data_IF_771133362605
#
_entry.id   IF_771133362605
#
_cell.length_a   1.000
_cell.length_b   1.000
_cell.length_c   1.000
_cell.angle_alpha   90.00
_cell.angle_beta   90.00
_cell.angle_gamma   90.00
#
_symmetry.space_group_name_H-M   'P 1'
#
loop_
_entity.id
_entity.type
_entity.pdbx_description
1 polymer ?
#
# COMPACT_ATOMS: atom_id res chain seq x y z
N UNK A 1 -3.91 -46.53 -27.78
CA UNK A 1 -3.13 -46.47 -28.60
C UNK A 1 -1.97 -45.19 -29.38
N UNK A 2 -2.97 -44.18 -29.68
CA UNK A 2 -2.69 -43.57 -30.23
C UNK A 2 -2.22 -42.18 -29.54
N UNK A 3 -2.27 -41.79 -28.45
CA UNK A 3 -1.75 -40.93 -27.56
C UNK A 3 -0.82 -41.67 -26.60
N UNK A 4 -0.15 -43.11 -26.72
CA UNK A 4 1.15 -43.24 -26.32
C UNK A 4 2.37 -43.35 -27.48
N UNK A 5 2.00 -43.03 -28.59
CA UNK A 5 2.61 -42.73 -29.84
C UNK A 5 2.96 -41.49 -29.53
N UNK A 6 2.19 -40.15 -29.65
CA UNK A 6 2.72 -38.69 -29.49
C UNK A 6 3.39 -38.88 -28.77
N UNK A 7 3.44 -39.07 -27.26
CA UNK A 7 4.39 -38.94 -26.12
C UNK A 7 5.90 -39.54 -26.37
N UNK A 8 5.86 -40.80 -27.54
CA UNK A 8 7.18 -41.34 -27.82
C UNK A 8 7.75 -40.74 -28.70
N UNK A 9 7.21 -40.13 -29.57
CA UNK A 9 7.96 -39.08 -30.59
C UNK A 9 8.57 -37.86 -30.65
N UNK A 10 8.07 -37.23 -29.42
CA UNK A 10 8.10 -35.68 -28.82
C UNK A 10 9.50 -36.39 -27.75
N UNK A 11 9.66 -37.05 -27.13
CA UNK A 11 10.61 -37.58 -26.34
C UNK A 11 11.98 -37.72 -27.57
N UNK A 12 11.64 -38.38 -28.46
CA UNK A 12 12.76 -38.75 -29.75
C UNK A 12 13.17 -37.24 -30.47
N UNK A 13 12.56 -35.95 -30.24
CA UNK A 13 12.75 -35.29 -31.25
C UNK A 13 13.78 -34.04 -29.93
N UNK A 14 13.74 -33.92 -28.66
CA UNK A 14 14.61 -33.59 -28.21
C UNK A 14 15.75 -34.59 -28.17
N UNK A 15 15.58 -35.61 -27.87
CA UNK A 15 17.17 -36.11 -28.14
C UNK A 15 17.51 -36.96 -29.44
N UNK A 16 17.30 -36.35 -30.59
CA UNK A 16 18.12 -36.13 -31.67
C UNK A 16 18.49 -35.05 -32.25
N UNK A 17 18.13 -33.76 -30.96
CA UNK A 17 18.41 -32.24 -31.00
C UNK A 17 20.16 -32.30 -30.34
N UNK A 18 20.21 -33.78 -29.58
CA UNK A 18 21.48 -33.56 -28.57
C UNK A 18 23.06 -34.09 -29.55
N UNK A 19 22.45 -35.28 -30.59
CA UNK A 19 23.57 -35.80 -30.87
C UNK A 19 24.48 -35.15 -31.66
N UNK A 20 24.26 -34.23 -32.25
CA UNK A 20 25.35 -33.69 -33.13
C UNK A 20 25.66 -32.17 -32.75
N UNK A 21 26.69 -32.07 -32.19
CA UNK A 21 27.37 -31.10 -32.02
C UNK A 21 27.35 -29.29 -32.02
N UNK A 22 25.48 -29.27 -32.23
CA UNK A 22 25.57 -27.81 -31.67
C UNK A 22 23.48 -27.73 -31.67
N UNK A 23 23.15 -26.95 -30.65
CA UNK A 23 21.89 -26.51 -30.44
C UNK A 23 21.53 -25.92 -31.54
N UNK A 24 20.36 -26.65 -32.73
CA UNK A 24 19.80 -25.46 -33.52
C UNK A 24 19.38 -24.46 -33.49
N UNK A 25 19.14 -23.50 -33.78
CA UNK A 25 18.01 -22.76 -33.37
C UNK A 25 16.62 -22.86 -34.22
N UNK A 26 15.12 -23.53 -33.53
CA UNK A 26 14.07 -23.88 -33.66
C UNK A 26 13.53 -22.82 -34.56
N UNK A 27 12.75 -23.27 -34.98
CA UNK A 27 11.57 -22.22 -36.36
C UNK A 27 10.42 -22.08 -34.86
N UNK A 28 9.59 -21.02 -35.18
CA UNK A 28 8.47 -20.72 -34.59
C UNK A 28 7.40 -21.79 -34.17
N UNK A 29 7.25 -22.29 -35.36
CA UNK A 29 6.56 -23.43 -35.63
C UNK A 29 6.92 -25.03 -34.37
N UNK A 30 8.14 -25.28 -34.64
CA UNK A 30 9.02 -26.02 -33.64
C UNK A 30 8.89 -25.82 -31.64
N UNK A 31 8.82 -24.42 -31.69
CA UNK A 31 9.16 -24.08 -30.56
C UNK A 31 7.77 -24.26 -30.12
N UNK A 32 6.65 -23.76 -30.51
CA UNK A 32 5.35 -23.57 -30.15
C UNK A 32 4.36 -25.03 -30.06
N UNK A 33 5.49 -25.99 -30.54
CA UNK A 33 4.82 -27.23 -30.23
C UNK A 33 5.84 -27.93 -28.59
N UNK A 34 6.47 -27.52 -28.68
CA UNK A 34 6.99 -28.08 -27.25
C UNK A 34 5.89 -27.07 -25.64
N UNK A 35 6.00 -28.28 -24.49
CA UNK A 35 5.64 -27.72 -23.51
C UNK A 35 6.37 -26.36 -22.88
N UNK A 36 5.74 -25.27 -22.10
CA UNK A 36 6.85 -24.87 -21.48
C UNK A 36 8.19 -24.56 -20.86
N UNK A 37 7.91 -26.37 -20.04
CA UNK A 37 9.12 -27.02 -19.51
C UNK A 37 10.09 -27.48 -20.79
N UNK A 38 9.69 -28.23 -21.81
CA UNK A 38 10.52 -27.75 -22.55
C UNK A 38 11.08 -27.47 -23.39
N UNK A 39 10.44 -25.73 -23.28
CA UNK A 39 10.58 -24.50 -23.96
C UNK A 39 12.14 -23.63 -23.11
N UNK A 40 11.56 -24.12 -22.12
CA UNK A 40 12.85 -23.99 -20.92
C UNK A 40 14.38 -24.33 -20.88
N UNK A 41 14.29 -25.79 -21.08
CA UNK A 41 15.14 -26.76 -21.16
C UNK A 41 15.76 -26.81 -22.46
N UNK A 42 14.90 -26.33 -23.44
CA UNK A 42 15.69 -26.13 -24.98
C UNK A 42 16.60 -24.58 -24.81
N UNK A 43 15.90 -23.67 -24.37
CA UNK A 43 16.77 -22.07 -24.18
C UNK A 43 17.58 -22.30 -23.55
N UNK A 44 17.71 -22.94 -21.91
CA UNK A 44 18.84 -22.94 -20.99
C UNK A 44 19.99 -23.40 -21.79
N UNK A 45 20.11 -24.59 -23.08
CA UNK A 45 21.12 -25.41 -23.52
C UNK A 45 21.29 -24.56 -25.01
N UNK A 46 20.53 -23.99 -25.34
CA UNK A 46 20.62 -22.71 -26.56
C UNK A 46 21.13 -21.36 -26.11
N UNK A 47 20.95 -21.09 -25.03
CA UNK A 47 21.68 -19.84 -24.18
C UNK A 47 22.71 -19.78 -24.03
N UNK A 48 23.44 -21.20 -22.99
CA UNK A 48 24.97 -21.49 -22.56
C UNK A 48 25.90 -21.78 -23.98
N UNK A 49 25.37 -22.20 -25.25
CA UNK A 49 25.83 -22.29 -26.08
C UNK A 49 26.31 -20.70 -27.54
N UNK A 50 25.21 -20.07 -27.10
CA UNK A 50 24.99 -18.58 -27.89
C UNK A 50 24.74 -17.91 -26.69
N UNK A 51 25.67 -17.53 -25.47
CA UNK A 51 25.46 -16.40 -24.89
C UNK A 51 25.40 -14.83 -25.04
N UNK A 52 25.75 -14.89 -26.71
CA UNK A 52 25.65 -13.31 -27.09
C UNK A 52 23.87 -13.27 -27.65
N UNK A 53 23.24 -14.29 -27.74
CA UNK A 53 22.08 -14.08 -28.54
C UNK A 53 20.66 -13.58 -27.47
N UNK A 54 20.51 -12.22 -27.07
CA UNK A 54 19.92 -11.66 -26.51
C UNK A 54 18.49 -11.64 -26.78
N UNK A 55 17.94 -11.67 -27.46
CA UNK A 55 16.38 -12.57 -28.03
C UNK A 55 16.37 -13.43 -27.16
N UNK A 56 17.04 -14.56 -27.03
CA UNK A 56 16.87 -16.10 -26.65
C UNK A 56 17.11 -15.79 -25.21
N UNK A 57 17.67 -15.22 -24.60
CA UNK A 57 17.62 -15.06 -23.36
C UNK A 57 16.50 -14.07 -22.95
N UNK A 58 16.08 -13.13 -24.01
CA UNK A 58 14.13 -12.64 -23.19
C UNK A 58 13.39 -13.47 -23.15
N UNK A 59 13.43 -14.66 -24.17
CA UNK A 59 12.92 -15.66 -24.51
C UNK A 59 12.86 -17.01 -23.17
N UNK A 60 13.71 -16.91 -22.70
CA UNK A 60 14.45 -17.84 -21.41
C UNK A 60 13.56 -16.92 -20.30
N UNK A 61 13.92 -15.84 -19.71
CA UNK A 61 13.63 -15.40 -18.89
C UNK A 61 11.67 -15.16 -18.74
N UNK A 62 11.18 -14.76 -19.71
CA UNK A 62 9.65 -14.98 -19.68
C UNK A 62 9.19 -16.28 -19.62
N UNK A 63 9.86 -17.32 -20.26
CA UNK A 63 9.40 -18.56 -19.70
C UNK A 63 9.62 -18.85 -18.31
N UNK A 64 10.40 -18.45 -17.87
CA UNK A 64 10.83 -18.71 -16.45
C UNK A 64 9.49 -17.82 -15.68
N UNK A 65 9.43 -16.52 -15.85
CA UNK A 65 8.41 -15.96 -15.57
C UNK A 65 6.87 -16.88 -15.41
N UNK A 66 6.66 -17.20 -16.74
CA UNK A 66 5.55 -17.92 -17.00
C UNK A 66 4.94 -19.54 -16.27
N UNK A 67 6.67 -20.09 -15.62
CA UNK A 67 6.58 -21.13 -14.87
C UNK A 67 6.43 -20.81 -13.24
N UNK A 68 6.53 -19.60 -13.21
CA UNK A 68 6.62 -19.16 -11.50
C UNK A 68 7.92 -19.24 -10.96
N UNK A 69 9.07 -18.84 -11.77
CA UNK A 69 10.63 -18.94 -11.55
C UNK A 69 11.23 -18.20 -11.43
N UNK A 70 11.04 -16.78 -10.28
CA UNK A 70 11.16 -15.54 -10.74
C UNK A 70 13.03 -15.12 -10.42
N UNK A 71 13.42 -15.93 -9.26
CA UNK A 71 15.07 -16.09 -9.12
C UNK A 71 15.83 -15.96 -10.65
N UNK A 72 15.55 -17.11 -11.34
CA UNK A 72 15.88 -17.70 -12.80
C UNK A 72 15.72 -16.26 -13.45
N UNK A 73 14.58 -16.45 -13.62
CA UNK A 73 14.24 -14.89 -14.26
C UNK A 73 15.65 -13.67 -14.21
N UNK A 74 15.29 -13.05 -13.04
CA UNK A 74 16.45 -12.09 -12.43
C UNK A 74 17.60 -13.07 -13.07
N UNK A 75 17.77 -13.49 -12.90
CA UNK A 75 20.01 -14.00 -12.81
C UNK A 75 19.63 -13.82 -14.98
N UNK A 76 18.76 -14.09 -15.65
CA UNK A 76 19.10 -13.68 -17.10
C UNK A 76 19.10 -13.05 -17.21
N UNK A 77 17.99 -12.07 -16.87
CA UNK A 77 17.85 -10.16 -16.95
C UNK A 77 19.39 -10.01 -16.79
N UNK A 78 19.61 -10.05 -15.71
CA UNK A 78 20.86 -9.47 -15.06
C UNK A 78 21.83 -9.69 -15.89
N UNK A 79 21.97 -11.22 -16.43
CA UNK A 79 23.29 -11.61 -17.59
C UNK A 79 23.38 -10.79 -19.03
N UNK A 80 21.85 -10.35 -19.22
CA UNK A 80 21.23 -9.51 -20.20
C UNK A 80 22.08 -8.20 -20.12
N UNK A 81 21.85 -7.54 -19.15
CA UNK A 81 22.35 -6.01 -18.63
C UNK A 81 23.62 -5.81 -18.50
N UNK A 82 24.35 -7.01 -18.11
CA UNK A 82 25.61 -6.92 -17.98
C UNK A 82 26.63 -7.20 -19.48
N UNK A 83 26.26 -7.59 -20.34
CA UNK A 83 26.34 -7.75 -21.74
C UNK A 83 25.94 -6.32 -22.99
N UNK A 84 24.31 -6.55 -22.70
CA UNK A 84 23.87 -4.96 -23.30
C UNK A 84 23.49 -4.10 -22.36
N UNK A 85 24.18 -3.10 -22.17
CA UNK A 85 23.49 -2.21 -21.30
C UNK A 85 22.30 -1.23 -21.91
N UNK A 86 21.97 -1.58 -23.23
CA UNK A 86 21.10 -1.04 -23.90
C UNK A 86 19.98 -1.65 -24.68
N UNK A 87 19.28 -2.63 -23.30
CA UNK A 87 18.07 -3.05 -22.95
C UNK A 87 16.67 -2.45 -22.22
N UNK A 88 16.06 -1.36 -22.77
CA UNK A 88 14.94 -0.88 -21.74
C UNK A 88 14.33 -1.56 -20.92
N UNK A 89 13.55 -2.30 -21.84
CA UNK A 89 12.53 -3.43 -21.65
C UNK A 89 13.32 -4.08 -20.53
N UNK A 90 14.15 -4.91 -20.64
CA UNK A 90 14.52 -5.68 -19.65
C UNK A 90 15.43 -4.58 -18.45
N UNK A 91 15.58 -3.83 -18.63
CA UNK A 91 15.80 -2.76 -17.49
C UNK A 91 15.09 -2.36 -16.62
N UNK A 92 13.87 -1.82 -17.34
CA UNK A 92 12.48 -1.50 -17.12
C UNK A 92 12.19 -2.72 -16.33
N UNK A 93 11.77 -3.61 -16.94
CA UNK A 93 11.40 -5.38 -15.96
C UNK A 93 11.74 -5.69 -14.96
N UNK A 94 13.49 -5.75 -15.03
CA UNK A 94 14.22 -5.90 -14.04
C UNK A 94 14.12 -4.60 -12.86
N UNK A 95 14.06 -3.47 -12.72
CA UNK A 95 13.38 -2.31 -11.86
C UNK A 95 11.97 -2.71 -11.55
N UNK A 96 10.99 -3.32 -12.03
CA UNK A 96 9.59 -3.46 -11.32
C UNK A 96 10.09 -5.05 -10.44
N UNK A 97 10.58 -6.34 -11.26
CA UNK A 97 10.76 -6.85 -9.91
C UNK A 97 11.83 -6.83 -8.74
N UNK A 98 12.93 -5.58 -8.76
CA UNK A 98 14.00 -5.47 -7.64
C UNK A 98 12.61 -4.81 -6.84
N UNK A 99 12.06 -3.81 -7.55
CA UNK A 99 10.89 -3.04 -6.20
C UNK A 99 9.79 -3.95 -5.63
N UNK A 100 9.50 -5.32 -6.54
CA UNK A 100 8.45 -6.35 -5.37
C UNK A 100 8.84 -6.73 -4.64
N UNK A 101 10.58 -6.92 -4.35
CA UNK A 101 11.43 -7.66 -3.31
C UNK A 101 12.33 -6.48 -2.14
N UNK A 102 11.64 -5.47 -2.61
CA UNK A 102 12.28 -3.98 -1.46
C UNK A 102 13.56 -3.27 -1.84
N UNK A 103 14.50 -4.57 -3.21
CA UNK A 103 15.55 -3.95 -3.62
C UNK A 103 15.35 -2.48 -3.95
N UNK A 104 14.60 -1.41 -3.58
CA UNK A 104 14.59 -0.56 -3.88
C UNK A 104 15.77 0.31 -4.83
N UNK A 105 17.17 0.43 -3.89
CA UNK A 105 18.27 1.04 -4.73
C UNK A 105 18.54 0.42 -6.19
N UNK A 106 18.59 -1.26 -6.04
CA UNK A 106 18.38 -0.90 -7.46
C UNK A 106 17.65 -1.44 -8.60
N UNK A 107 16.48 -1.35 -7.67
CA UNK A 107 15.12 -0.73 -8.82
C UNK A 107 15.39 0.51 -9.62
N UNK A 108 15.85 1.71 -8.89
CA UNK A 108 16.20 2.77 -9.08
C UNK A 108 16.77 3.37 -10.03
N UNK A 109 18.03 2.43 -9.93
CA UNK A 109 19.63 2.24 -10.52
C UNK A 109 19.08 1.56 -12.28
N UNK A 110 17.92 0.54 -12.08
CA UNK A 110 17.51 -0.20 -13.28
C UNK A 110 17.10 0.93 -13.89
N UNK A 111 15.88 1.49 -13.54
CA UNK A 111 14.62 2.59 -14.17
C UNK A 111 15.62 3.91 -14.11
N UNK A 112 16.42 4.14 -13.99
CA UNK A 112 17.39 5.43 -14.67
C UNK A 112 18.32 5.15 -15.74
N UNK A 113 18.69 3.67 -15.88
CA UNK A 113 19.24 2.92 -16.76
C UNK A 113 18.46 2.64 -18.13
N UNK A 114 17.32 2.46 -17.88
CA UNK A 114 16.25 1.96 -18.76
C UNK A 114 15.90 3.11 -19.63
N UNK A 115 15.62 4.63 -18.69
CA UNK A 115 14.98 5.74 -19.15
C UNK A 115 16.59 6.56 -20.29
N UNK A 116 17.24 6.55 -19.67
CA UNK A 116 18.34 6.48 -20.50
C UNK A 116 19.32 6.04 -21.88
N UNK A 117 19.15 4.65 -22.16
CA UNK A 117 18.81 3.50 -23.34
C UNK A 117 17.95 4.55 -24.18
N UNK A 118 18.56 4.07 -25.42
CA UNK A 118 17.71 4.47 -26.88
C UNK A 118 16.68 3.70 -26.68
N UNK A 119 15.28 4.67 -26.62
CA UNK A 119 14.17 4.01 -26.66
C UNK A 119 13.29 4.14 -25.68
N UNK A 120 14.03 4.36 -24.48
CA UNK A 120 13.66 4.50 -23.11
C UNK A 120 12.86 5.28 -22.28
N UNK A 121 12.61 6.05 -22.99
CA UNK A 121 11.68 7.34 -22.96
C UNK A 121 10.41 6.83 -22.91
N UNK A 122 9.88 6.11 -23.37
CA UNK A 122 8.15 5.39 -23.89
C UNK A 122 7.90 4.49 -21.77
N UNK A 123 9.11 4.40 -21.32
CA UNK A 123 9.10 3.87 -19.88
C UNK A 123 8.64 5.29 -18.84
N UNK A 124 8.68 6.09 -19.19
CA UNK A 124 8.69 7.66 -18.22
C UNK A 124 7.70 7.17 -17.69
N UNK A 125 6.20 7.07 -18.18
CA UNK A 125 4.97 7.68 -17.27
C UNK A 125 4.50 6.26 -16.15
N UNK A 126 5.36 4.96 -16.60
CA UNK A 126 5.64 3.59 -15.54
C UNK A 126 6.38 3.70 -14.92
N UNK A 127 7.61 4.47 -14.91
CA UNK A 127 8.56 5.06 -13.78
C UNK A 127 8.25 5.97 -13.19
N UNK A 128 7.51 7.17 -13.81
CA UNK A 128 6.80 7.99 -12.83
C UNK A 128 5.78 7.32 -11.54
N UNK A 129 4.94 6.17 -11.78
CA UNK A 129 4.39 5.47 -10.89
C UNK A 129 5.40 5.17 -9.46
N UNK A 130 6.49 4.65 -9.79
CA UNK A 130 7.11 4.74 -8.47
C UNK A 130 7.88 5.70 -7.77
N UNK A 131 7.60 6.76 -8.52
CA UNK A 131 8.59 7.53 -8.36
C UNK A 131 7.80 8.97 -7.89
N UNK A 132 6.39 8.77 -8.00
CA UNK A 132 5.84 10.04 -7.59
C UNK A 132 5.94 11.26 -8.50
N UNK A 133 5.01 12.74 -8.06
CA UNK A 133 5.32 13.81 -8.69
C UNK A 133 4.77 14.27 -9.91
N UNK A 134 3.61 13.29 -10.63
CA UNK A 134 2.65 12.81 -11.25
C UNK A 134 1.49 13.98 -11.03
N UNK A 135 0.96 14.18 -9.54
CA UNK A 135 -0.13 14.67 -9.11
C UNK A 135 -0.02 15.98 -8.69
N UNK A 136 -0.77 16.99 -8.47
CA UNK A 136 -0.62 18.47 -8.05
C UNK A 136 -0.66 18.12 -6.42
N UNK A 137 0.05 18.38 -5.25
CA UNK A 137 0.26 18.95 -3.83
C UNK A 137 -0.33 20.18 -3.60
N UNK A 138 -1.55 19.85 -2.65
CA UNK A 138 -1.69 21.45 -1.69
C UNK A 138 -1.42 21.38 -0.12
N UNK A 139 -1.02 22.29 0.42
CA UNK A 139 -1.26 22.13 1.65
C UNK A 139 -2.23 23.03 2.14
N UNK A 140 -2.80 22.08 3.42
CA UNK A 140 -4.32 22.63 3.85
C UNK A 140 -4.13 23.34 5.24
N UNK A 141 -3.19 22.97 6.05
CA UNK A 141 -3.03 23.45 7.16
C UNK A 141 -1.66 24.07 7.07
N UNK A 142 -1.30 25.14 8.00
CA UNK A 142 0.07 25.31 8.12
C UNK A 142 0.50 25.86 9.60
N UNK A 143 -0.06 25.26 10.70
CA UNK A 143 -0.02 26.20 11.90
C UNK A 143 1.93 25.61 12.34
N UNK A 144 1.63 26.37 14.03
CA UNK A 144 3.17 25.75 14.76
C UNK A 144 2.57 24.47 14.96
N UNK A 145 1.61 23.77 15.62
CA UNK A 145 1.20 23.06 15.93
C UNK A 145 1.01 21.20 14.89
N UNK A 146 1.32 19.89 15.32
CA UNK A 146 0.71 18.96 14.76
C UNK A 146 -0.21 18.85 14.62
N UNK A 147 -0.63 18.93 13.19
CA UNK A 147 -2.52 18.55 12.53
C UNK A 147 -2.00 17.56 11.83
N UNK A 148 -2.83 16.15 12.08
CA UNK A 148 -2.49 14.76 11.93
C UNK A 148 -4.26 13.76 11.89
N UNK A 149 -4.23 13.36 10.97
CA UNK A 149 -5.34 11.93 10.22
C UNK A 149 -6.72 12.49 10.22
N UNK A 150 -6.48 13.39 9.09
CA UNK A 150 -7.58 13.64 8.13
C UNK A 150 -8.53 13.11 7.69
N UNK A 151 -10.15 13.09 7.78
CA UNK A 151 -11.15 12.63 7.17
C UNK A 151 -11.88 13.80 6.23
N UNK A 152 -12.35 13.15 5.53
CA UNK A 152 -13.12 14.36 4.62
C UNK A 152 -14.55 13.90 5.80
N UNK A 153 -15.58 15.18 5.76
CA UNK A 153 -16.96 15.29 5.88
C UNK A 153 -17.81 14.61 4.46
N UNK A 154 -18.95 13.94 4.72
CA UNK A 154 -19.47 12.74 3.58
C UNK A 154 -19.77 13.94 2.51
N UNK A 155 -19.71 15.39 2.63
CA UNK A 155 -20.03 16.02 1.36
C UNK A 155 -19.04 16.44 0.56
N UNK A 156 -18.16 16.16 1.51
CA UNK A 156 -16.70 16.51 0.63
C UNK A 156 -16.47 18.35 1.28
N UNK A 157 -17.04 19.37 1.80
CA UNK A 157 -16.81 20.18 2.16
C UNK A 157 -15.77 20.72 3.28
N UNK A 158 -15.52 19.87 3.83
CA UNK A 158 -14.49 19.86 5.26
C UNK A 158 -13.80 18.78 5.30
N UNK A 159 -12.78 19.15 6.11
CA UNK A 159 -12.13 18.32 6.83
C UNK A 159 -11.61 18.09 7.95
N UNK A 160 -11.69 17.06 9.35
CA UNK A 160 -11.49 16.81 10.54
C UNK A 160 -10.39 16.31 10.25
N UNK A 161 -9.30 16.87 11.46
CA UNK A 161 -8.30 16.66 11.73
C UNK A 161 -8.19 16.23 13.32
N UNK A 162 -7.01 15.89 13.77
CA UNK A 162 -6.42 16.02 15.48
C UNK A 162 -5.56 17.35 15.56
N UNK A 163 -5.30 18.05 16.54
CA UNK A 163 -4.13 18.61 16.70
C UNK A 163 -3.94 19.21 18.06
N UNK A 164 -2.54 19.57 18.10
CA UNK A 164 -2.05 19.73 19.62
C UNK A 164 -2.15 21.38 20.05
N UNK A 165 -2.88 22.28 19.27
CA UNK A 165 -2.23 23.62 19.20
C UNK A 165 -2.88 24.44 20.89
N UNK A 166 -3.39 23.75 21.40
CA UNK A 166 -4.06 24.10 22.96
C UNK A 166 -3.30 23.08 24.15
N UNK A 167 -2.26 22.34 23.52
CA UNK A 167 -1.40 21.74 24.25
C UNK A 167 -1.78 19.70 24.67
N UNK A 168 -2.59 19.39 23.98
CA UNK A 168 -3.33 18.21 23.98
C UNK A 168 -3.88 18.27 22.92
N UNK A 169 -4.00 16.56 22.14
CA UNK A 169 -4.56 16.14 21.27
C UNK A 169 -6.27 16.75 21.16
N UNK A 170 -6.69 18.00 20.29
CA UNK A 170 -8.22 18.23 20.04
C UNK A 170 -8.48 17.69 18.28
N UNK A 171 -9.77 18.31 18.54
CA UNK A 171 -10.37 18.05 16.58
C UNK A 171 -10.98 19.00 16.63
N UNK A 172 -10.17 19.09 15.37
CA UNK A 172 -10.31 20.53 14.55
C UNK A 172 -11.42 20.16 13.19
N UNK A 173 -12.22 21.52 12.80
CA UNK A 173 -12.72 20.94 11.11
C UNK A 173 -12.18 22.16 10.61
N UNK A 174 -11.56 22.17 9.17
CA UNK A 174 -11.04 23.00 8.39
C UNK A 174 -12.79 23.23 7.29
N UNK A 175 -12.98 24.33 6.49
CA UNK A 175 -13.86 24.34 5.34
C UNK A 175 -13.10 24.29 4.43
N UNK A 176 -12.92 24.13 3.25
CA UNK A 176 -12.58 23.53 1.92
C UNK A 176 -12.48 24.99 1.36
N UNK A 177 -13.61 25.20 1.46
CA UNK A 177 -14.14 26.93 0.40
C UNK A 177 -13.30 28.10 0.80
N UNK A 178 -13.77 28.06 1.93
CA UNK A 178 -13.07 29.20 2.90
C UNK A 178 -12.06 29.71 3.27
N UNK A 179 -11.52 28.35 3.88
CA UNK A 179 -10.12 27.97 4.63
C UNK A 179 -10.31 28.23 6.19
N UNK A 180 -11.42 28.43 6.43
CA UNK A 180 -11.62 28.45 8.06
C UNK A 180 -11.52 27.57 8.80
N UNK A 181 -10.59 27.34 9.53
CA UNK A 181 -10.92 26.64 11.21
C UNK A 181 -11.52 26.77 12.10
N UNK A 182 -11.98 25.88 12.90
CA UNK A 182 -12.63 25.88 13.98
C UNK A 182 -12.61 24.50 14.66
N UNK A 183 -12.27 24.62 16.01
CA UNK A 183 -12.41 23.48 17.00
C UNK A 183 -13.67 22.48 16.89
N UNK A 184 -14.26 21.32 17.08
CA UNK A 184 -15.53 20.80 17.21
C UNK A 184 -14.95 20.02 18.63
N UNK A 185 -14.94 19.55 18.87
CA UNK A 185 -14.14 18.75 20.23
C UNK A 185 -12.71 19.27 20.97
N UNK A 186 -12.57 19.81 22.41
CA UNK A 186 -12.01 20.44 22.68
C UNK A 186 -12.20 20.55 24.55
N UNK A 187 -10.95 19.05 24.66
CA UNK A 187 -11.42 19.02 26.59
C UNK A 187 -10.18 19.13 27.45
N UNK A 188 -9.69 18.64 28.41
CA UNK A 188 -8.51 18.35 28.80
C UNK A 188 -8.03 16.99 28.68
N UNK A 189 -8.86 15.90 28.06
CA UNK A 189 -8.14 14.66 27.60
C UNK A 189 -7.60 14.52 26.38
N UNK A 190 -7.15 14.12 25.94
CA UNK A 190 -6.82 13.66 24.20
C UNK A 190 -7.92 13.22 23.35
N UNK A 191 -8.16 14.18 22.41
CA UNK A 191 -9.33 13.42 21.05
C UNK A 191 -8.44 13.37 20.09
N UNK A 192 -8.70 11.88 19.60
CA UNK A 192 -7.71 11.82 18.77
C UNK A 192 -8.52 11.00 17.40
N UNK A 193 -8.44 10.91 16.17
CA UNK A 193 -8.09 9.98 15.06
C UNK A 193 -9.81 10.05 14.99
N UNK A 194 -10.31 11.03 14.62
CA UNK A 194 -11.58 11.13 14.08
C UNK A 194 -12.50 10.75 12.76
N UNK A 195 -13.36 10.44 12.85
CA UNK A 195 -14.32 9.78 11.54
C UNK A 195 -15.40 10.01 11.73
N UNK A 196 -16.15 10.67 10.22
CA UNK A 196 -17.82 10.77 9.83
C UNK A 196 -18.51 9.88 9.87
N UNK A 197 -19.81 9.92 10.50
CA UNK A 197 -20.71 8.94 9.92
C UNK A 197 -21.45 9.23 9.00
N UNK A 198 -21.73 8.36 7.30
CA UNK A 198 -21.76 8.83 6.62
C UNK A 198 -22.99 9.62 6.22
N UNK A 199 -24.18 9.84 7.63
CA UNK A 199 -25.06 10.89 7.20
C UNK A 199 -24.66 12.05 7.44
N UNK A 200 -23.65 12.17 8.08
CA UNK A 200 -22.02 13.74 8.55
C UNK A 200 -23.02 13.85 10.03
N UNK A 201 -23.83 13.27 10.39
CA UNK A 201 -24.52 13.35 11.80
C UNK A 201 -23.43 13.29 13.50
N UNK A 202 -23.21 12.35 13.30
CA UNK A 202 -21.96 11.96 14.34
C UNK A 202 -20.43 11.66 13.86
N UNK A 203 -19.87 11.61 14.64
CA UNK A 203 -18.51 11.50 15.06
C UNK A 203 -17.98 10.11 15.57
N UNK A 204 -17.05 9.66 15.35
CA UNK A 204 -16.51 8.49 15.84
C UNK A 204 -14.97 8.77 16.36
N UNK A 205 -14.71 8.85 17.50
CA UNK A 205 -13.54 9.42 17.58
C UNK A 205 -12.45 8.54 18.45
N UNK A 206 -11.27 8.70 19.19
CA UNK A 206 -10.12 7.70 20.22
C UNK A 206 -9.82 8.95 21.33
N UNK A 207 -10.15 8.67 22.89
CA UNK A 207 -9.85 9.62 23.89
C UNK A 207 -9.53 8.83 24.98
N UNK A 208 -8.80 9.41 25.99
CA UNK A 208 -8.55 9.24 27.04
C UNK A 208 -9.24 9.76 28.52
N UNK A 209 -10.04 9.79 28.18
CA UNK A 209 -11.17 10.87 28.73
C UNK A 209 -11.22 10.45 30.41
N UNK A 210 -11.70 8.63 30.24
CA UNK A 210 -12.04 7.88 31.17
C UNK A 210 -10.91 7.41 32.27
N UNK A 211 -9.60 7.46 31.17
CA UNK A 211 -8.52 6.63 32.33
C UNK A 211 -8.10 8.26 33.38
N UNK A 212 -8.35 8.29 34.64
CA UNK A 212 -8.41 8.87 35.87
C UNK A 212 -7.02 9.20 36.30
N UNK A 213 -6.42 7.59 36.16
CA UNK A 213 -4.55 7.67 36.49
C UNK A 213 -3.98 8.63 36.45
N UNK A 214 -3.27 9.39 37.37
CA UNK A 214 -2.34 10.28 37.75
C UNK A 214 -0.76 9.85 37.24
N UNK A 215 -1.12 9.74 36.09
CA UNK A 215 -0.08 9.19 34.64
C UNK A 215 0.17 10.32 33.51
N UNK A 216 1.48 10.08 32.63
CA UNK A 216 1.68 11.03 31.68
C UNK A 216 0.38 10.51 30.52
N UNK A 217 0.02 11.22 30.27
CA UNK A 217 -0.94 10.96 28.78
C UNK A 217 -1.25 10.00 28.07
N UNK A 218 -0.21 9.78 27.23
CA UNK A 218 0.66 9.04 26.53
C UNK A 218 0.69 7.33 27.10
N UNK A 219 0.42 7.27 28.62
CA UNK A 219 0.29 5.94 28.68
C UNK A 219 -1.06 5.74 29.25
N UNK A 220 -1.87 6.78 29.39
CA UNK A 220 -3.10 6.35 29.42
C UNK A 220 -4.13 5.63 28.42
N UNK A 221 -4.87 4.76 29.09
CA UNK A 221 -6.06 3.41 27.96
C UNK A 221 -6.73 4.60 27.35
N UNK A 222 -6.66 4.49 25.89
CA UNK A 222 -7.96 5.19 25.56
C UNK A 222 -8.98 4.46 24.64
N UNK A 223 -10.11 5.15 24.40
CA UNK A 223 -11.23 4.44 24.53
C UNK A 223 -12.14 4.97 23.17
N UNK A 224 -12.85 4.24 22.57
CA UNK A 224 -13.61 5.29 21.13
C UNK A 224 -14.61 5.45 22.08
N UNK A 225 -15.35 6.81 21.14
CA UNK A 225 -16.31 7.99 21.69
C UNK A 225 -16.74 7.82 20.63
N UNK A 226 -18.21 8.36 20.94
CA UNK A 226 -19.13 8.82 19.77
C UNK A 226 -19.68 10.58 19.82
N UNK A 227 -19.50 11.31 19.31
CA UNK A 227 -20.31 12.38 19.81
C UNK A 227 -21.17 12.60 18.55
N UNK A 228 -22.52 13.43 18.86
CA UNK A 228 -23.91 13.67 17.83
C UNK A 228 -23.28 15.47 17.81
N UNK A 229 -23.07 15.82 16.63
CA UNK A 229 -22.93 17.14 16.17
C UNK A 229 -24.14 18.20 16.03
N UNK A 230 -25.14 17.20 16.53
CA UNK A 230 -26.35 18.32 17.19
C UNK A 230 -26.42 18.57 18.45
N UNK A 231 -26.29 17.70 18.91
CA UNK A 231 -26.66 17.83 20.29
C UNK A 231 -25.53 18.16 20.99
N UNK A 232 -24.31 17.75 20.39
CA UNK A 232 -22.60 18.14 21.58
C UNK A 232 -22.44 16.97 22.21
N UNK A 233 -24.01 16.27 22.37
CA UNK A 233 -23.65 14.64 23.73
C UNK A 233 -22.42 13.34 23.30
N UNK A 234 -21.82 13.25 23.80
CA UNK A 234 -20.98 12.37 23.73
C UNK A 234 -21.17 10.49 24.70
N UNK A 235 -20.65 9.56 24.09
CA UNK A 235 -20.74 8.38 24.55
C UNK A 235 -19.44 7.40 24.13
N UNK A 236 -18.69 7.22 25.56
CA UNK A 236 -18.57 6.22 25.56
C UNK A 236 -18.87 4.75 24.94
N UNK A 237 -18.08 3.92 23.45
CA UNK A 237 -18.89 3.13 23.03
C UNK A 237 -18.23 1.86 23.41
N UNK A 238 -16.82 1.94 23.69
CA UNK A 238 -15.96 0.55 24.25
C UNK A 238 -15.93 -0.13 25.95
N UNK A 239 -15.30 0.94 26.93
CA UNK A 239 -15.71 0.82 28.22
C UNK A 239 -14.81 -0.19 28.49
N UNK A 240 -13.69 -0.10 28.12
CA UNK A 240 -12.35 -1.47 28.52
C UNK A 240 -11.12 -0.83 28.70
N UNK A 241 -10.48 -1.63 29.21
CA UNK A 241 -9.16 -1.66 30.36
C UNK A 241 -7.92 -1.57 29.45
N UNK A 242 -8.45 -2.11 27.93
CA UNK A 242 -7.21 -1.95 27.18
C UNK A 242 -7.25 -1.07 26.05
N UNK A 243 -6.36 -1.07 25.61
CA UNK A 243 -6.24 0.60 24.36
C UNK A 243 -6.90 -0.27 23.16
N UNK A 244 -7.58 0.88 22.52
CA UNK A 244 -8.83 0.85 21.62
C UNK A 244 -8.49 2.22 20.33
N UNK A 245 -8.38 2.37 19.77
CA UNK A 245 -8.63 3.51 18.49
C UNK A 245 -8.36 2.95 17.16
N UNK A 246 -8.97 3.85 16.41
CA UNK A 246 -8.78 4.10 14.75
C UNK A 246 -10.12 3.82 14.67
N UNK A 247 -11.20 4.15 14.92
CA UNK A 247 -12.42 3.69 14.14
C UNK A 247 -12.49 3.84 13.07
N UNK A 248 -13.63 3.10 12.05
CA UNK A 248 -14.09 3.84 10.70
C UNK A 248 -15.60 3.31 10.86
N UNK A 249 -16.44 4.15 10.44
CA UNK A 249 -17.92 3.82 9.72
C UNK A 249 -17.50 2.34 8.79
N UNK A 250 -18.64 2.16 9.00
CA UNK A 250 -19.14 1.24 7.41
C UNK A 250 -20.14 1.92 6.52
N UNK A 251 -19.99 1.81 5.42
CA UNK A 251 -20.70 2.68 4.16
C UNK A 251 -22.25 3.01 4.60
N UNK A 252 -22.84 1.99 5.13
CA UNK A 252 -24.19 2.59 5.39
C UNK A 252 -24.54 2.46 6.85
N UNK A 253 -22.93 3.31 8.15
CA UNK A 253 -23.22 3.33 8.86
C UNK A 253 -23.63 2.42 10.30
N UNK A 254 -24.02 1.28 9.71
CA UNK A 254 -24.56 0.21 10.56
C UNK A 254 -23.39 -0.60 11.99
N UNK A 255 -22.25 -0.27 11.06
CA UNK A 255 -20.69 -0.30 11.96
C UNK A 255 -20.01 -0.05 12.31
N UNK A 256 -18.49 -0.19 13.02
CA UNK A 256 -17.65 0.67 13.28
C UNK A 256 -16.54 -0.57 13.41
N UNK A 257 -15.42 -0.79 12.44
CA UNK A 257 -14.63 -1.06 12.62
C UNK A 257 -12.99 -0.36 13.57
N UNK A 258 -12.33 -1.35 14.54
CA UNK A 258 -11.52 -0.31 15.14
C UNK A 258 -10.68 -1.43 15.49
N UNK A 259 -9.15 -1.15 16.61
CA UNK A 259 -8.42 -1.44 16.90
C UNK A 259 -8.22 -1.83 18.07
N UNK A 260 -8.18 -3.24 18.78
CA UNK A 260 -7.69 -3.24 20.60
C UNK A 260 -6.79 -4.20 20.43
N UNK A 261 -6.38 -3.88 21.81
CA UNK A 261 -5.35 -4.75 22.59
C UNK A 261 -6.33 -5.77 23.80
N UNK A 262 -7.46 -5.59 23.67
CA UNK A 262 -8.41 -6.02 24.51
C UNK A 262 -8.14 -7.65 24.87
N UNK A 263 -7.76 -8.94 23.92
CA UNK A 263 -7.34 -9.72 23.41
C UNK A 263 -5.96 -10.51 24.13
N UNK A 264 -5.22 -9.65 24.25
CA UNK A 264 -4.21 -9.52 24.52
C UNK A 264 -3.15 -9.48 25.94
N UNK A 265 -3.92 -10.96 26.59
CA UNK A 265 -3.80 -11.02 28.32
C UNK A 265 -2.82 -11.42 28.57
N UNK A 266 -1.32 -11.13 27.84
CA UNK A 266 -0.38 -11.81 28.55
C UNK A 266 0.60 -10.24 29.38
N UNK A 267 1.41 -10.95 30.54
CA UNK A 267 2.07 -9.75 31.27
C UNK A 267 3.15 -8.98 30.95
N UNK A 268 2.24 -8.26 30.05
CA UNK A 268 3.62 -7.16 28.87
C UNK A 268 3.78 -6.48 29.51
N UNK A 269 4.97 -4.93 28.70
CA UNK A 269 4.45 -3.55 28.69
C UNK A 269 3.94 -3.41 27.57
N UNK A 270 3.16 -2.45 27.97
CA UNK A 270 1.75 -1.75 27.32
C UNK A 270 2.50 -1.76 25.66
N UNK A 271 3.38 -1.21 25.24
CA UNK A 271 4.51 -1.70 23.90
C UNK A 271 4.80 -2.58 23.44
N UNK A 272 4.39 -4.10 24.09
CA UNK A 272 4.84 -5.11 23.76
C UNK A 272 3.44 -5.45 23.28
N UNK A 273 2.18 -5.26 23.49
CA UNK A 273 0.58 -5.49 23.55
C UNK A 273 0.38 -6.27 21.56
N UNK A 274 0.03 -6.76 21.64
CA UNK A 274 -0.75 -6.93 20.23
C UNK A 274 -1.97 -6.66 20.06
N UNK A 275 -1.70 -6.08 19.01
CA UNK A 275 -3.47 -5.54 18.92
C UNK A 275 -4.30 -6.34 17.51
N UNK A 276 -5.65 -5.91 17.44
CA UNK A 276 -6.75 -7.18 16.78
C UNK A 276 -7.53 -5.64 16.24
N UNK A 277 -8.11 -6.27 14.93
CA UNK A 277 -9.12 -5.91 14.31
C UNK A 277 -10.78 -6.10 15.12
N UNK A 278 -11.49 -5.28 15.20
CA UNK A 278 -12.70 -5.44 15.99
C UNK A 278 -13.61 -4.71 15.55
N UNK A 279 -15.05 -5.45 15.14
CA UNK A 279 -16.30 -5.06 14.55
C UNK A 279 -17.24 -4.51 15.88
N UNK A 280 -17.94 -3.29 15.75
CA UNK A 280 -18.94 -3.27 17.02
C UNK A 280 -20.07 -2.77 15.71
N UNK A 281 -22.14 -2.75 16.82
CA UNK A 281 -22.55 -1.89 16.04
C UNK A 281 -21.90 -0.47 16.15
N UNK A 282 -22.84 0.51 15.68
CA UNK A 282 -22.47 2.00 15.38
C UNK A 282 -23.04 2.80 16.74
N UNK A 283 -23.84 1.94 17.76
CA UNK A 283 -24.23 2.27 19.08
C UNK A 283 -23.41 1.96 20.17
N UNK A 284 -22.52 1.25 19.75
CA UNK A 284 -21.43 0.21 20.72
C UNK A 284 -21.34 -0.98 21.02
N UNK A 285 -22.36 -1.76 20.73
CA UNK A 285 -22.96 -2.85 20.99
C UNK A 285 -22.34 -4.02 19.85
N UNK A 286 -22.22 -5.26 20.52
CA UNK A 286 -21.89 -6.78 19.76
C UNK A 286 -20.39 -6.75 19.13
N UNK A 287 -19.55 -6.67 20.31
CA UNK A 287 -18.39 -6.36 19.52
C UNK A 287 -17.84 -8.25 18.87
N UNK A 288 -17.15 -8.04 18.23
CA UNK A 288 -16.86 -8.99 17.76
C UNK A 288 -15.26 -8.99 16.94
N UNK A 289 -14.35 -9.90 17.30
CA UNK A 289 -13.07 -10.27 16.87
C UNK A 289 -12.98 -10.13 15.82
N UNK A 290 -12.52 -10.01 14.40
CA UNK A 290 -12.18 -10.16 13.47
C UNK A 290 -11.04 -10.70 12.81
N UNK A 291 -9.15 -10.63 13.91
CA UNK A 291 -8.63 -11.00 13.30
C UNK A 291 -8.35 -11.75 14.85
N UNK A 292 -7.51 -13.11 15.19
CA UNK A 292 -6.87 -14.00 16.03
C UNK A 292 -6.06 -14.72 15.64
N UNK A 293 -5.02 -14.28 15.43
CA UNK A 293 -3.20 -14.67 15.65
C UNK A 293 -2.80 -14.21 16.66
N UNK A 294 -1.29 -14.54 16.56
CA UNK A 294 -0.34 -13.60 17.06
C UNK A 294 0.49 -12.42 16.65
N UNK A 295 -0.56 -11.77 15.70
CA UNK A 295 0.83 -10.84 14.74
C UNK A 295 -0.36 -9.13 15.62
N UNK A 296 0.15 -8.19 14.86
CA UNK A 296 -0.17 -7.03 15.28
C UNK A 296 -1.36 -6.82 14.11
N UNK A 297 -2.24 -6.25 14.18
CA UNK A 297 -3.30 -6.11 13.10
C UNK A 297 -3.79 -5.00 13.39
N UNK A 298 -4.31 -4.09 12.22
CA UNK A 298 -4.51 -2.52 12.60
C UNK A 298 -5.22 -1.98 11.28
N UNK A 299 -5.62 -0.82 11.35
CA UNK A 299 -6.03 0.36 10.14
C UNK A 299 -7.69 -0.62 9.25
N UNK A 300 -8.29 -0.89 9.80
CA UNK A 300 -9.30 -1.57 9.50
C UNK A 300 -10.04 -0.82 8.65
N UNK A 301 -10.64 -0.81 7.77
CA UNK A 301 -11.66 -0.74 6.59
C UNK A 301 -12.57 -1.10 5.67
N UNK A 302 -13.64 -0.79 5.43
CA UNK A 302 -14.39 -1.46 4.91
C UNK A 302 -14.69 -1.09 3.35
N UNK A 303 -14.69 -2.17 2.59
CA UNK A 303 -15.25 -2.24 1.01
C UNK A 303 -16.50 -1.02 1.48
N UNK A 304 -16.83 -0.58 -0.15
CA UNK A 304 -18.09 0.01 -0.38
C UNK A 304 -19.56 -0.55 0.16
N UNK A 305 -19.64 -1.90 -0.30
CA UNK A 305 -20.74 -2.63 -0.42
C UNK A 305 -20.63 -3.33 0.93
N UNK A 306 -19.45 -2.79 2.20
CA UNK A 306 -19.61 -3.30 3.51
C UNK A 306 -19.24 -4.91 3.64
N UNK A 307 -18.94 -5.73 2.23
CA UNK A 307 -18.84 -7.32 2.45
C UNK A 307 -17.13 -7.62 3.13
N UNK A 308 -16.44 -6.50 2.82
CA UNK A 308 -15.26 -6.86 3.13
C UNK A 308 -14.54 -5.74 4.33
N UNK A 309 -13.36 -6.06 4.80
CA UNK A 309 -12.58 -5.08 5.72
C UNK A 309 -11.07 -5.52 4.80
N UNK A 310 -10.40 -4.25 4.70
CA UNK A 310 -8.95 -4.06 4.37
C UNK A 310 -8.22 -4.38 5.45
N UNK A 311 -7.10 -4.69 6.25
CA UNK A 311 -6.49 -3.69 7.32
C UNK A 311 -4.96 -4.77 7.01
N UNK A 312 -4.31 -4.19 7.85
CA UNK A 312 -2.42 -4.50 7.85
C UNK A 312 -2.40 -5.36 9.08
N UNK A 313 -1.53 -5.69 8.44
CA UNK A 313 -0.95 -7.33 9.63
C UNK A 313 0.33 -7.75 9.41
N UNK A 314 0.75 -8.10 10.44
CA UNK A 314 2.58 -7.90 10.66
C UNK A 314 2.92 -9.76 10.47
N UNK A 315 1.95 -10.34 10.49
CA UNK A 315 2.28 -11.87 9.85
C UNK A 315 2.66 -12.48 8.78
N UNK A 316 3.60 -11.89 8.03
CA UNK A 316 4.51 -12.41 7.34
C UNK A 316 5.94 -11.76 7.58
N UNK A 317 5.73 -10.77 8.79
CA UNK A 317 7.32 -10.23 9.12
C UNK A 317 7.28 -8.52 9.20
N UNK A 318 7.11 -8.02 8.24
CA UNK A 318 6.57 -6.79 7.89
C UNK A 318 5.09 -6.98 7.80
N UNK A 319 4.75 -5.46 7.48
CA UNK A 319 2.96 -5.02 7.63
C UNK A 319 2.76 -5.30 6.33
N UNK A 320 1.74 -6.05 6.21
CA UNK A 320 1.43 -5.79 4.58
C UNK A 320 -0.28 -5.77 4.50
N UNK A 321 -0.84 -5.53 3.55
CA UNK A 321 -2.18 -5.25 3.38
C UNK A 321 -3.16 -6.79 3.11
N UNK A 322 -3.98 -6.81 3.94
CA UNK A 322 -4.91 -8.12 3.66
C UNK A 322 -6.04 -7.50 3.41
N UNK A 323 -6.88 -8.07 3.18
CA UNK A 323 -8.55 -8.06 2.80
C UNK A 323 -9.04 -9.88 3.74
N UNK A 324 -10.27 -9.30 4.37
CA UNK A 324 -10.99 -10.41 4.82
C UNK A 324 -12.40 -10.11 4.53
N UNK A 325 -13.23 -11.44 5.09
CA UNK A 325 -15.16 -10.86 5.02
C UNK A 325 -15.22 -10.62 6.09
N UNK A 326 -16.48 -9.21 6.20
CA UNK A 326 -16.80 -8.58 6.91
C UNK A 326 -17.00 -9.25 8.71
N UNK A 327 -17.33 -10.76 8.88
CA UNK A 327 -17.09 -11.62 9.48
C UNK A 327 -15.99 -12.06 10.35
N UNK A 328 -15.09 -11.54 9.53
CA UNK A 328 -13.21 -11.87 9.72
C UNK A 328 -12.92 -13.79 9.31
N UNK A 329 -14.11 -13.66 8.25
CA UNK A 329 -13.37 -15.27 7.58
C UNK A 329 -12.61 -14.82 6.40
N UNK A 330 -11.81 -15.86 6.17
CA UNK A 330 -11.07 -15.97 4.85
C UNK A 330 -9.88 -14.93 4.51
N UNK A 331 -9.10 -14.72 5.46
CA UNK A 331 -8.13 -13.44 5.32
C UNK A 331 -7.01 -13.88 4.48
N UNK A 332 -6.71 -12.89 3.17
CA UNK A 332 -5.73 -12.85 2.15
C UNK A 332 -4.95 -12.33 2.45
N UNK A 333 -3.91 -12.26 1.88
CA UNK A 333 -3.16 -11.30 1.31
C UNK A 333 -2.88 -10.33 0.31
N UNK A 334 -3.41 -9.10 0.16
CA UNK A 334 -3.50 -8.17 -0.86
C UNK A 334 -2.48 -7.66 -1.70
N UNK A 335 -1.62 -7.38 -1.11
CA UNK A 335 -0.50 -6.24 -1.09
C UNK A 335 0.46 -6.50 0.15
N UNK A 336 1.76 -6.66 -0.56
CA UNK A 336 2.76 -6.69 0.47
C UNK A 336 4.36 -6.83 -0.18
N UNK A 337 5.41 -6.33 0.46
CA UNK A 337 6.61 -6.72 0.17
C UNK A 337 7.71 -7.07 1.09
N UNK A 338 8.82 -7.81 0.98
CA UNK A 338 9.25 -8.51 1.92
C UNK A 338 10.41 -7.42 3.05
N UNK A 339 10.51 -6.59 2.73
CA UNK A 339 11.19 -5.43 3.14
C UNK A 339 10.72 -4.00 3.53
N UNK A 340 9.66 -3.94 3.51
CA UNK A 340 8.75 -2.56 3.51
C UNK A 340 7.45 -2.88 4.09
N UNK A 341 7.00 -1.84 5.15
CA UNK A 341 5.74 -1.91 5.69
C UNK A 341 4.42 -1.68 4.46
N UNK A 342 3.67 -1.84 4.58
CA UNK A 342 2.00 -1.22 4.08
C UNK A 342 1.04 -1.31 4.85
N UNK A 343 0.67 0.13 5.23
CA UNK A 343 -0.15 0.55 6.33
C UNK A 343 -1.44 1.26 6.17
N UNK A 344 -2.21 0.79 6.92
CA UNK A 344 -3.55 1.85 7.27
C UNK A 344 -4.19 1.90 5.78
N UNK A 345 -5.03 1.02 5.09
CA UNK A 345 -5.44 1.19 3.90
C UNK A 345 -6.76 1.72 4.12
N UNK A 346 -7.18 2.73 2.75
CA UNK A 346 -8.16 3.21 2.97
C UNK A 346 -8.80 3.11 1.50
N UNK A 347 -9.97 2.39 1.49
CA UNK A 347 -10.54 2.03 -0.11
C UNK A 347 -11.14 3.72 -0.70
N UNK A 348 -11.50 3.45 -1.89
CA UNK A 348 -11.89 4.57 -2.75
C UNK A 348 -12.89 4.32 -2.98
N UNK A 349 -13.96 5.49 -3.20
CA UNK A 349 -15.96 5.39 -3.35
C UNK A 349 -16.08 4.75 -4.27
N UNK A 350 -15.30 4.50 -5.60
CA UNK A 350 -15.23 3.75 -6.66
C UNK A 350 -15.17 2.34 -6.66
N UNK A 351 -14.84 1.64 -4.68
CA UNK A 351 -14.45 0.41 -5.37
C UNK A 351 -12.90 -0.13 -6.09
N UNK A 352 -12.53 0.26 -6.88
CA UNK A 352 -11.67 0.07 -7.73
C UNK A 352 -9.83 -0.03 -7.09
N UNK A 353 -9.90 0.77 -6.06
CA UNK A 353 -8.72 1.36 -5.67
C UNK A 353 -8.75 1.43 -3.92
N UNK A 354 -7.24 1.31 -3.23
CA UNK A 354 -7.40 1.94 -2.01
C UNK A 354 -6.05 2.27 -1.81
N UNK A 355 -6.03 3.13 -0.81
CA UNK A 355 -4.89 4.15 -0.56
C UNK A 355 -4.14 3.65 0.82
N UNK A 356 -2.90 3.69 0.47
CA UNK A 356 -2.20 3.29 2.05
C UNK A 356 -0.81 3.90 2.44
N UNK A 357 0.08 4.02 3.36
CA UNK A 357 1.46 4.24 3.76
C UNK A 357 2.03 3.06 3.19
N UNK A 358 3.91 3.59 2.76
CA UNK A 358 4.78 2.51 2.99
C UNK A 358 5.82 3.21 3.08
N UNK A 359 6.71 2.21 3.42
CA UNK A 359 8.43 2.94 3.73
C UNK A 359 9.42 2.19 2.40
N UNK A 360 8.80 2.05 1.31
CA UNK A 360 9.19 1.03 0.46
C UNK A 360 10.23 1.84 -0.52
N UNK A 361 9.78 3.42 -0.50
CA UNK A 361 10.55 4.45 -1.17
C UNK A 361 11.97 4.55 -0.25
N UNK A 362 12.11 3.82 0.83
CA UNK A 362 13.46 4.94 2.04
C UNK A 362 12.83 5.76 3.28
N UNK A 363 11.55 6.33 2.67
CA UNK A 363 10.71 7.22 3.44
C UNK A 363 8.86 6.72 4.13
N UNK A 364 8.10 6.96 4.40
CA UNK A 364 6.84 6.84 4.23
C UNK A 364 6.14 7.71 3.12
N UNK A 365 5.53 6.98 2.25
CA UNK A 365 4.77 7.76 1.72
C UNK A 365 3.22 7.45 1.07
N UNK A 366 3.09 8.20 0.89
CA UNK A 366 1.13 7.68 -0.09
C UNK A 366 1.45 6.71 -1.10
N UNK A 367 0.49 5.80 -1.56
CA UNK A 367 0.59 4.43 -2.52
C UNK A 367 -0.87 4.37 -2.67
N UNK A 368 -1.03 4.32 -4.04
CA UNK A 368 -2.49 4.03 -4.62
C UNK A 368 -2.01 2.62 -5.03
N UNK A 369 -3.26 1.36 -4.95
CA UNK A 369 -2.93 0.47 -5.46
C UNK A 369 -4.40 0.00 -6.04
N UNK A 370 -4.83 -0.80 -6.78
CA UNK A 370 -5.59 -1.49 -7.38
C UNK A 370 -6.58 -2.69 -5.97
N UNK A 371 -7.91 -2.92 -5.68
CA UNK A 371 -8.16 -3.47 -4.85
C UNK A 371 -7.71 -4.90 -4.53
N UNK A 372 -7.51 -5.59 -5.99
CA UNK A 372 -6.51 -6.97 -5.96
C UNK A 372 -5.05 -7.06 -5.74
N UNK A 373 -4.24 -5.09 -5.47
CA UNK A 373 -3.06 -5.38 -5.15
C UNK A 373 -2.64 -4.96 -6.68
N UNK A 374 -2.89 -4.91 -7.73
CA UNK A 374 -2.11 -4.59 -8.84
C UNK A 374 -1.97 -3.20 -9.06
N UNK A 375 -1.19 -2.46 -10.09
CA UNK A 375 -0.98 -1.40 -10.27
C UNK A 375 -0.90 -0.35 -9.37
N UNK A 376 0.32 -0.98 -8.19
CA UNK A 376 0.66 0.13 -7.31
C UNK A 376 1.80 1.26 -7.78
N UNK A 377 0.97 2.45 -7.12
CA UNK A 377 1.64 3.72 -7.62
C UNK A 377 2.03 4.75 -6.64
N UNK A 378 3.11 5.13 -6.63
CA UNK A 378 3.10 6.62 -5.62
C UNK A 378 2.58 7.98 -5.63
N UNK A 379 2.10 7.91 -4.89
CA UNK A 379 1.56 9.67 -4.98
C UNK A 379 2.74 10.54 -4.65
N UNK A 380 2.74 10.54 -3.50
CA UNK A 380 3.96 11.06 -3.21
C UNK A 380 5.27 11.05 -3.10
N UNK A 381 5.97 11.84 -2.73
CA UNK A 381 7.54 11.94 -2.90
C UNK A 381 8.36 12.83 -2.43
N UNK A 382 8.32 12.65 -1.16
CA UNK A 382 9.48 13.56 0.18
C UNK A 382 10.19 12.90 0.97
N UNK A 383 11.06 13.17 1.57
CA UNK A 383 11.84 12.79 2.83
C UNK A 383 11.38 13.01 3.82
N UNK A 384 10.56 13.20 3.60
CA UNK A 384 9.35 13.46 4.97
C UNK A 384 8.35 12.49 5.60
N UNK A 385 8.08 12.38 6.51
CA UNK A 385 6.78 11.02 6.90
C UNK A 385 5.60 11.50 6.54
N UNK A 386 4.98 11.11 5.40
CA UNK A 386 3.88 11.33 4.86
C UNK A 386 3.01 9.67 4.68
N UNK A 387 1.99 10.32 5.65
CA UNK A 387 0.96 8.89 6.51
C UNK A 387 -0.36 9.03 6.70
N UNK A 388 -1.14 8.41 6.86
CA UNK A 388 -2.64 8.06 7.00
C UNK A 388 -3.28 8.60 5.97
N UNK A 389 -3.81 8.35 4.86
CA UNK A 389 -4.27 8.64 3.93
C UNK A 389 -5.48 8.38 3.98
N UNK A 390 -6.90 9.11 2.77
CA UNK A 390 -7.83 8.96 3.12
C UNK A 390 -8.81 10.11 2.04
N UNK A 391 -9.65 8.63 1.35
CA UNK A 391 -10.24 9.56 -0.08
C UNK A 391 -11.29 11.12 0.27
N UNK A 392 -11.07 11.53 -0.52
CA UNK A 392 -12.36 12.78 -0.64
C UNK A 392 -13.69 11.45 -0.95
N UNK A 393 -14.83 12.02 -0.83
CA UNK A 393 -15.92 11.11 -0.88
C UNK A 393 -16.38 10.89 -2.60
N UNK A 394 -15.86 11.92 -3.30
CA UNK A 394 -15.87 11.48 -4.99
C UNK A 394 -15.00 10.89 -5.61
N UNK A 395 -13.63 11.00 -4.69
CA UNK A 395 -12.45 9.65 -5.05
C UNK A 395 -11.62 10.35 -5.78
N UNK A 396 -11.67 11.79 -5.77
CA UNK A 396 -10.77 12.99 -6.17
C UNK A 396 -9.57 13.69 -5.59
N UNK A 397 -10.12 13.64 -4.18
CA UNK A 397 -8.59 13.68 -3.29
C UNK A 397 -8.29 12.60 -2.74
N UNK A 398 -6.83 12.98 -2.07
CA UNK A 398 -6.37 12.01 -1.19
C UNK A 398 -5.64 12.79 -0.27
N UNK A 399 -6.73 13.39 0.87
CA UNK A 399 -5.93 13.85 2.21
C UNK A 399 -5.14 12.95 2.78
N UNK A 400 -3.75 13.45 3.37
CA UNK A 400 -2.94 13.04 4.30
C UNK A 400 -2.07 14.05 5.13
N UNK A 401 -1.63 13.26 6.59
CA UNK A 401 -0.70 14.61 6.91
C UNK A 401 0.86 14.09 6.46
N UNK A 402 1.88 15.15 6.78
CA UNK A 402 3.25 15.28 6.42
C UNK A 402 4.32 16.29 7.30
N UNK A 403 5.40 15.96 7.64
CA UNK A 403 6.03 16.78 8.44
C UNK A 403 7.06 17.20 7.73
N UNK A 404 6.75 17.53 6.34
CA UNK A 404 7.52 18.28 5.52
C UNK A 404 8.08 19.52 6.07
N UNK A 405 7.58 20.43 6.53
CA UNK A 405 7.63 21.50 6.79
C UNK A 405 8.48 21.69 8.47
N UNK A 406 8.78 20.42 9.41
CA UNK A 406 8.90 20.43 10.19
C UNK A 406 8.04 19.62 11.37
N UNK A 407 7.17 19.91 11.29
CA UNK A 407 5.80 19.51 12.11
C UNK A 407 4.81 18.46 11.36
N UNK A 408 3.74 18.20 11.96
CA UNK A 408 2.69 17.71 11.37
C UNK A 408 2.21 18.59 10.27
N UNK A 409 1.30 18.18 9.23
CA UNK A 409 0.63 19.74 8.85
C UNK A 409 -0.35 18.43 7.56
N UNK A 410 -1.35 18.94 7.17
CA UNK A 410 -2.17 18.02 6.15
C UNK A 410 -2.33 18.69 4.69
N UNK A 411 -1.85 18.18 4.35
CA UNK A 411 -1.92 18.12 2.72
C UNK A 411 -2.70 17.12 1.86
N UNK A 412 -3.19 17.63 0.31
CA UNK A 412 -4.02 17.03 -0.12
C UNK A 412 -3.05 16.52 -1.46
N UNK A 413 -3.30 15.21 -2.18
CA UNK A 413 -2.96 15.05 -3.79
C UNK A 413 -3.88 15.03 -3.92
N UNK A 414 -4.52 15.87 -5.82
CA UNK A 414 -5.47 16.06 -6.46
C UNK A 414 -5.38 14.87 -7.65
N UNK A 415 -5.73 13.93 -7.69
CA UNK A 415 -5.57 12.94 -8.57
C UNK A 415 -6.14 13.34 -9.91
N UNK A 416 -6.78 14.31 -10.58
CA UNK A 416 -7.32 14.76 -11.53
C UNK A 416 -6.19 15.54 -11.96
N UNK A 417 -5.24 16.38 -11.15
CA UNK A 417 -4.45 17.02 -11.91
C UNK A 417 -3.44 16.67 -12.06
N UNK A 418 -3.08 15.86 -12.89
CA UNK A 418 -2.05 15.04 -13.56
C UNK A 418 -0.46 16.42 -14.30
N UNK A 419 0.68 15.91 -13.91
CA UNK A 419 1.69 16.30 -14.84
C UNK A 419 2.62 15.27 -15.23
N UNK A 420 2.75 14.71 -16.31
CA UNK A 420 3.25 13.64 -16.88
C UNK A 420 4.74 14.14 -16.71
N UNK A 421 5.40 14.05 -15.65
CA UNK A 421 6.69 14.21 -15.39
C UNK A 421 8.05 13.63 -16.79
N UNK A 422 8.26 14.20 -17.57
CA UNK A 422 9.36 14.29 -18.87
C UNK A 422 10.42 13.18 -18.42
N UNK A 423 10.92 11.96 -18.84
CA UNK A 423 12.21 11.29 -18.95
C UNK A 423 13.48 12.23 -18.11
N UNK A 424 13.30 13.02 -18.86
CA UNK A 424 14.59 13.86 -17.96
C UNK A 424 14.49 14.42 -16.69
N UNK A 425 13.21 14.62 -16.64
CA UNK A 425 13.01 14.94 -14.53
C UNK A 425 13.22 13.29 -13.66
N UNK A 426 12.73 12.48 -14.19
CA UNK A 426 12.43 11.64 -13.81
C UNK A 426 14.01 10.67 -13.86
N UNK A 427 14.97 11.16 -14.48
CA UNK A 427 16.34 10.89 -14.41
C UNK A 427 17.24 11.66 -13.44
N UNK A 428 17.09 12.56 -13.77
CA UNK A 428 17.40 14.04 -12.43
C UNK A 428 16.83 13.32 -10.84
N UNK A 429 15.58 13.28 -10.84
CA UNK A 429 14.97 12.40 -9.98
C UNK A 429 16.08 11.26 -9.00
N UNK A 430 15.47 10.41 -9.98
CA UNK A 430 16.83 8.82 -9.71
C UNK A 430 18.17 9.27 -9.13
N UNK A 431 18.88 9.94 -10.27
CA UNK A 431 20.23 10.88 -9.94
C UNK A 431 20.23 11.07 -8.36
N UNK A 432 19.67 11.98 -8.11
CA UNK A 432 19.77 12.57 -6.99
C UNK A 432 19.24 11.50 -5.63
N UNK A 433 18.38 10.10 -5.74
CA UNK A 433 17.90 9.00 -5.11
C UNK A 433 19.36 8.08 -4.69
N UNK A 434 20.20 8.13 -5.91
CA UNK A 434 21.40 7.47 -6.13
C UNK A 434 22.10 7.49 -5.53
N UNK A 435 22.47 8.85 -4.85
CA UNK A 435 23.53 9.98 -4.17
C UNK A 435 24.33 10.06 -2.55
#
# INVERSE_FOLDING_TARGET
MKKLISILILGSLLTLLIQCGGVKKLTPEEYNQLSPQERVAYLEKYTAKNPSDIDAKKELYKEYLALDMPDKAIQVMQSIIETNANEPDVQFEYGEMMMRRGETMIAYKAFRDALNSPGGTRYASQVSNYLGGKYSIQQITSSKADEAFPVFSPDGSKIYYQTNENGNWDIAERDLASGETRMVLETSADEELPYISPDGKQMVYTSNADDRRPIDDKFKVREIYLMDFQTGFTKNLTESIADDWLPRYSHNGNFIVFVSERSDLRSVPYTEKQSDVYKMESDGDFHLRLTDDDSNDGGGCFSVDDSKVFFHSNRNGTYDIFVMKADGTLPMTVLGTPESNEVNPFVSPDSMHFVFFSDQGGSYDIYQANVDGSNLERLTFSPAQNTNPAYSPDGTLVAYHSNQNGNYDIFMVNLKSTSEPTARELVNRLDNLLR
#
